data_IF_060728383845
#
_entry.id   IF_060728383845
#
_cell.length_a   1.000
_cell.length_b   1.000
_cell.length_c   1.000
_cell.angle_alpha   90.00
_cell.angle_beta   90.00
_cell.angle_gamma   90.00
#
_symmetry.space_group_name_H-M   'P 1'
#
loop_
_entity.id
_entity.type
_entity.pdbx_description
1 polymer ?
#
# COMPACT_ATOMS: atom_id res chain seq x y z
N UNK A 1 -10.98 -19.09 7.89
CA UNK A 1 -9.86 -17.87 8.07
C UNK A 1 -8.78 -18.21 6.48
N UNK A 2 -9.44 -16.89 6.00
CA UNK A 2 -9.22 -17.19 4.11
C UNK A 2 -7.47 -16.98 4.23
N UNK A 3 -6.66 -17.29 3.31
CA UNK A 3 -5.05 -17.20 3.35
C UNK A 3 -4.46 -15.51 2.50
N UNK A 4 -3.31 -15.23 3.79
CA UNK A 4 -2.86 -13.47 3.04
C UNK A 4 -2.18 -14.56 1.84
N UNK A 5 -2.94 -14.46 0.66
CA UNK A 5 -1.89 -14.44 -0.68
C UNK A 5 -1.20 -13.49 -0.43
N UNK A 6 0.37 -14.05 -0.59
CA UNK A 6 1.30 -13.35 -1.17
C UNK A 6 2.36 -12.08 -0.75
N UNK A 7 1.41 -11.53 -0.23
CA UNK A 7 1.89 -10.00 0.20
C UNK A 7 2.40 -9.64 1.53
N UNK A 8 3.83 -9.38 1.44
CA UNK A 8 4.39 -8.97 2.79
C UNK A 8 3.38 -7.65 3.78
N UNK A 9 3.54 -8.15 5.24
CA UNK A 9 2.80 -7.57 6.06
C UNK A 9 2.98 -6.17 6.29
N UNK A 10 4.72 -5.77 5.58
CA UNK A 10 5.27 -4.57 5.32
C UNK A 10 4.33 -3.64 4.35
N UNK A 11 4.15 -4.38 3.43
CA UNK A 11 3.29 -3.73 2.28
C UNK A 11 2.27 -2.95 2.57
N UNK A 12 0.70 -4.33 3.48
CA UNK A 12 -0.24 -4.06 3.71
C UNK A 12 -0.28 -2.60 4.98
N UNK A 13 0.84 -2.73 5.86
CA UNK A 13 1.16 -1.30 6.62
C UNK A 13 1.49 -0.09 6.07
N UNK A 14 2.21 -0.31 4.83
CA UNK A 14 2.54 1.00 4.47
C UNK A 14 1.40 1.27 3.46
N UNK A 15 0.24 0.81 2.98
CA UNK A 15 -0.94 0.88 2.11
C UNK A 15 -2.00 1.61 3.57
N UNK A 16 -2.09 1.12 5.05
CA UNK A 16 -2.72 1.36 5.94
C UNK A 16 -2.22 2.83 6.43
N UNK A 17 -0.78 3.58 6.38
CA UNK A 17 -0.20 4.25 6.76
C UNK A 17 -1.21 5.04 5.97
N UNK A 18 -0.85 4.84 4.19
CA UNK A 18 -1.27 5.58 3.35
C UNK A 18 -2.79 6.26 3.85
N UNK A 19 -3.78 4.97 4.23
CA UNK A 19 -5.06 5.83 4.28
C UNK A 19 -5.08 6.49 5.33
N UNK A 20 -3.99 6.26 6.72
CA UNK A 20 -4.15 7.54 8.02
C UNK A 20 -3.76 8.89 7.22
N UNK A 21 -2.81 8.67 6.17
CA UNK A 21 -1.89 10.04 5.80
C UNK A 21 -3.00 10.94 5.25
N UNK A 22 -3.78 10.16 4.59
CA UNK A 22 -4.89 10.95 3.72
C UNK A 22 -6.04 11.40 4.72
N UNK A 23 -6.22 10.31 5.65
CA UNK A 23 -6.97 10.63 6.92
C UNK A 23 -6.60 12.43 7.86
N UNK A 24 -5.33 12.49 7.88
CA UNK A 24 -4.62 13.09 8.58
C UNK A 24 -4.08 14.50 7.64
N UNK A 25 -4.68 14.24 6.08
CA UNK A 25 -4.34 15.42 4.90
C UNK A 25 -2.89 15.65 4.55
N UNK A 26 -1.95 14.67 5.68
CA UNK A 26 -0.67 14.59 4.82
C UNK A 26 -0.20 13.90 3.37
N UNK A 27 -0.38 14.23 2.46
CA UNK A 27 -0.41 14.02 1.01
C UNK A 27 1.11 13.60 1.13
N UNK A 28 1.87 14.59 1.15
CA UNK A 28 3.53 14.31 1.42
C UNK A 28 3.79 12.94 1.78
N UNK A 29 3.11 12.51 2.90
CA UNK A 29 3.76 11.12 3.75
C UNK A 29 2.89 10.12 2.78
N UNK A 30 1.84 10.51 2.35
CA UNK A 30 0.81 9.56 1.46
C UNK A 30 1.50 9.29 0.15
N UNK A 31 2.00 9.83 -0.63
CA UNK A 31 3.36 9.94 -1.50
C UNK A 31 4.42 9.30 -1.51
N UNK A 32 4.84 9.12 -0.26
CA UNK A 32 6.23 8.84 0.14
C UNK A 32 6.05 7.15 0.05
N UNK A 33 4.58 6.94 0.66
CA UNK A 33 4.69 5.36 0.83
C UNK A 33 4.03 4.39 -0.30
N UNK A 34 3.59 5.61 -1.24
CA UNK A 34 3.64 5.05 -2.41
C UNK A 34 5.00 4.93 -3.06
N UNK A 35 5.66 5.39 -3.04
CA UNK A 35 7.11 5.78 -3.86
C UNK A 35 7.93 4.05 -3.16
N UNK A 36 7.59 4.37 -1.67
CA UNK A 36 8.75 2.97 -0.86
C UNK A 36 8.12 2.08 -1.66
N UNK A 37 6.71 1.93 -1.69
CA UNK A 37 5.72 0.53 -1.92
C UNK A 37 6.72 0.26 -3.87
N UNK A 38 6.26 1.06 -4.81
CA UNK A 38 7.21 1.35 -5.87
C UNK A 38 8.47 0.93 -5.81
N UNK A 39 9.41 1.57 -5.11
CA UNK A 39 11.02 1.32 -5.04
C UNK A 39 11.23 -0.09 -4.16
N UNK A 40 10.10 -0.67 -3.64
CA UNK A 40 10.15 -2.32 -3.15
C UNK A 40 9.86 -3.07 -4.65
N UNK A 41 9.46 -2.33 -5.06
CA UNK A 41 9.00 -3.48 -6.41
C UNK A 41 7.27 -3.63 -6.13
N UNK A 42 6.73 -3.13 -5.27
CA UNK A 42 5.12 -3.35 -5.13
C UNK A 42 4.09 -2.23 -5.68
N UNK A 43 3.52 -2.59 -6.77
CA UNK A 43 2.66 -1.57 -7.10
C UNK A 43 1.83 -1.98 -6.60
N UNK A 44 1.48 -0.95 -6.15
CA UNK A 44 0.03 -0.57 -5.31
C UNK A 44 -1.35 0.19 -5.95
N UNK A 45 -2.37 -0.84 -6.42
CA UNK A 45 -3.98 -0.98 -6.95
C UNK A 45 -4.80 -1.02 -5.94
N UNK A 46 -4.67 0.52 -6.20
CA UNK A 46 -6.54 0.81 -5.28
C UNK A 46 -7.55 0.56 -6.24
N UNK A 47 -8.28 -0.49 -5.70
CA UNK A 47 -9.68 -0.94 -6.25
C UNK A 47 -10.51 -0.60 -5.90
N UNK A 48 -11.90 -0.60 -6.42
CA UNK A 48 -13.23 -0.34 -5.68
C UNK A 48 -13.54 -1.17 -4.46
N UNK A 49 -13.16 -2.44 -4.86
CA UNK A 49 -13.13 -3.53 -3.44
C UNK A 49 -12.07 -3.24 -2.25
N UNK A 50 -10.80 -2.76 -2.29
CA UNK A 50 -10.24 -2.77 -1.73
C UNK A 50 -8.72 -2.52 -2.38
N UNK A 51 -7.84 -1.77 -1.18
CA UNK A 51 -6.38 -1.34 -2.22
C UNK A 51 -5.75 -2.81 -2.06
N UNK A 52 -5.24 -3.15 -3.46
CA UNK A 52 -4.01 -4.51 -3.60
C UNK A 52 -2.97 -3.93 -3.96
N UNK A 53 -1.75 -4.67 -3.27
CA UNK A 53 -0.48 -4.65 -3.76
C UNK A 53 -0.58 -5.67 -4.84
N UNK A 54 0.69 -5.31 -5.50
CA UNK A 54 0.48 -6.04 -6.75
C UNK A 54 2.68 -6.53 -7.25
N UNK A 55 3.29 -7.19 -6.84
CA UNK A 55 4.40 -7.38 -7.14
C UNK A 55 4.28 -7.15 -8.31
N UNK A 56 5.57 -6.19 -8.49
CA UNK A 56 5.99 -5.92 -10.11
C UNK A 56 7.83 -6.96 -10.32
N UNK A 57 7.37 -8.26 -10.74
CA UNK A 57 8.61 -9.48 -11.06
C UNK A 57 8.75 -8.47 -12.51
#
# INVERSE_FOLDING_TARGET
VPEKETFPPEAEDLLLKRVQAKKEKNWALADSLRSELDAMGYLVKDTPSGSSLEKKM
#
